data_IF_962496152563
#
_entry.id   IF_962496152563
#
_cell.length_a   1.000
_cell.length_b   1.000
_cell.length_c   1.000
_cell.angle_alpha   90.00
_cell.angle_beta   90.00
_cell.angle_gamma   90.00
#
_symmetry.space_group_name_H-M   'P 1'
#
loop_
_entity.id
_entity.type
_entity.pdbx_description
1 polymer ?
#
# COMPACT_ATOMS: atom_id res chain seq x y z
N UNK A 1 16.94 -11.45 -5.18
CA UNK A 1 16.67 -9.91 -4.64
C UNK A 1 15.60 -9.99 -5.68
N UNK A 2 14.27 -9.01 -5.50
CA UNK A 2 13.54 -8.15 -6.63
C UNK A 2 13.64 -7.20 -6.88
N UNK A 3 14.54 -7.48 -7.91
CA UNK A 3 15.21 -5.97 -8.29
C UNK A 3 15.07 -5.29 -9.99
N UNK A 4 13.97 -5.66 -10.47
CA UNK A 4 13.64 -4.88 -11.34
C UNK A 4 12.38 -4.07 -11.51
N UNK A 5 12.18 -3.26 -10.56
CA UNK A 5 11.01 -2.23 -10.66
C UNK A 5 12.08 -1.31 -10.46
N UNK A 6 11.92 0.12 -10.92
CA UNK A 6 12.36 1.01 -11.61
C UNK A 6 11.65 2.11 -11.05
N UNK A 7 11.79 3.75 -11.46
CA UNK A 7 11.04 4.66 -11.00
C UNK A 7 9.80 4.64 -12.08
N UNK A 8 10.36 4.79 -13.46
CA UNK A 8 9.02 4.61 -14.69
C UNK A 8 8.00 3.24 -14.34
N UNK A 9 8.61 2.38 -13.89
CA UNK A 9 7.37 1.06 -13.81
C UNK A 9 6.60 1.54 -12.69
N UNK A 10 6.88 2.62 -11.10
CA UNK A 10 5.79 2.79 -10.68
C UNK A 10 5.29 4.19 -11.07
N UNK A 11 5.64 5.15 -11.70
CA UNK A 11 4.88 6.17 -12.67
C UNK A 11 4.09 6.13 -13.68
N UNK A 12 4.36 4.36 -13.82
CA UNK A 12 3.02 3.56 -15.09
C UNK A 12 2.21 3.51 -14.43
N UNK A 13 1.95 3.26 -12.98
CA UNK A 13 0.75 2.82 -12.51
C UNK A 13 0.29 3.86 -11.30
N UNK A 14 1.13 5.13 -11.24
CA UNK A 14 0.60 6.27 -10.35
C UNK A 14 0.99 7.42 -10.80
N UNK A 15 0.00 8.23 -11.62
CA UNK A 15 0.29 9.77 -11.55
C UNK A 15 1.09 10.36 -10.78
N UNK A 16 2.35 10.54 -10.77
CA UNK A 16 3.12 11.54 -9.38
C UNK A 16 4.93 11.67 -10.17
N UNK A 17 4.68 13.16 -10.03
CA UNK A 17 6.08 13.75 -10.20
C UNK A 17 7.00 13.70 -9.04
N UNK A 18 7.22 12.84 -8.31
CA UNK A 18 7.82 12.42 -7.51
C UNK A 18 9.18 11.42 -7.35
N UNK A 19 10.10 11.51 -7.15
CA UNK A 19 10.83 10.19 -7.33
C UNK A 19 10.57 9.49 -6.17
N UNK A 20 10.47 8.24 -6.69
CA UNK A 20 9.61 7.03 -6.27
C UNK A 20 11.12 6.23 -5.40
N UNK A 21 12.20 6.37 -5.79
CA UNK A 21 13.17 5.44 -5.47
C UNK A 21 13.24 5.55 -3.93
N UNK A 22 12.78 6.39 -3.07
CA UNK A 22 12.99 5.70 -1.81
C UNK A 22 11.98 5.30 -1.50
N UNK A 23 10.72 4.81 -1.76
CA UNK A 23 9.81 4.48 -1.64
C UNK A 23 9.83 2.79 -2.28
N UNK A 24 10.27 2.55 -3.33
CA UNK A 24 11.03 1.50 -3.60
C UNK A 24 11.73 0.59 -2.97
N UNK A 25 12.99 1.42 -2.46
CA UNK A 25 13.92 0.87 -1.28
C UNK A 25 13.13 0.59 -0.02
N UNK A 26 11.93 0.96 0.36
CA UNK A 26 11.43 0.48 1.56
C UNK A 26 10.64 -0.72 1.51
N UNK A 27 9.54 -0.29 -0.03
CA UNK A 27 8.54 -1.67 -0.67
C UNK A 27 10.17 -2.87 -0.36
N UNK A 28 11.15 -2.84 -0.81
CA UNK A 28 12.05 -4.02 -1.39
C UNK A 28 12.31 -4.45 0.30
N UNK A 29 12.63 -3.60 1.40
CA UNK A 29 12.72 -4.06 2.45
C UNK A 29 12.30 -4.70 3.21
N UNK A 30 10.67 -4.38 3.21
CA UNK A 30 9.67 -4.93 3.54
C UNK A 30 9.31 -6.30 3.06
N UNK A 31 9.41 -6.72 1.49
CA UNK A 31 9.28 -8.00 0.78
C UNK A 31 10.65 -8.86 1.13
N UNK A 32 12.14 -8.25 1.54
CA UNK A 32 12.97 -9.40 2.01
C UNK A 32 13.22 -9.84 3.49
N UNK A 33 12.26 -8.78 3.86
CA UNK A 33 12.54 -9.73 5.26
C UNK A 33 11.24 -10.27 5.65
N UNK A 34 10.06 -9.71 5.02
CA UNK A 34 8.90 -10.68 5.39
C UNK A 34 8.54 -11.33 4.19
N UNK A 35 8.95 -11.93 3.25
CA UNK A 35 8.10 -12.47 2.00
C UNK A 35 9.53 -13.75 1.24
N UNK A 36 10.66 -13.15 1.56
CA UNK A 36 11.72 -13.75 0.90
C UNK A 36 12.01 -15.08 1.90
N UNK A 37 11.34 -16.58 0.93
CA UNK A 37 11.43 -17.68 1.97
C UNK A 37 10.30 -18.50 1.69
N UNK A 38 8.91 -17.61 1.14
CA UNK A 38 8.04 -18.37 1.37
C UNK A 38 6.79 -18.80 -0.44
N UNK A 39 8.19 -19.51 -0.81
CA UNK A 39 7.73 -19.95 -2.06
C UNK A 39 7.47 -19.27 -3.47
N UNK A 40 7.18 -18.16 -3.25
CA UNK A 40 6.50 -16.89 -4.51
C UNK A 40 7.79 -16.56 -5.44
N UNK A 41 7.07 -16.22 -6.70
CA UNK A 41 7.98 -16.53 -7.49
C UNK A 41 8.45 -15.47 -7.64
N UNK A 42 9.70 -14.66 -8.52
CA UNK A 42 10.13 -13.81 -7.85
C UNK A 42 9.51 -12.10 -9.12
N UNK A 43 9.35 -12.83 -10.35
CA UNK A 43 7.92 -11.99 -10.65
C UNK A 43 6.93 -11.42 -9.66
N UNK A 44 6.18 -12.22 -9.07
CA UNK A 44 5.45 -12.03 -7.84
C UNK A 44 5.77 -10.99 -6.85
N UNK A 45 6.87 -11.65 -6.79
CA UNK A 45 7.44 -10.20 -5.94
C UNK A 45 8.04 -8.76 -5.97
N UNK A 46 8.14 -9.11 -7.40
CA UNK A 46 8.76 -7.68 -7.87
C UNK A 46 6.97 -6.59 -8.03
N UNK A 47 6.25 -7.60 -8.44
CA UNK A 47 4.83 -6.88 -8.32
C UNK A 47 4.18 -6.52 -7.43
N UNK A 48 4.31 -6.85 -5.95
CA UNK A 48 4.38 -6.69 -4.36
C UNK A 48 5.30 -5.39 -4.29
N UNK A 49 6.54 -5.30 -4.40
CA UNK A 49 7.42 -3.82 -4.35
C UNK A 49 6.64 -3.12 -5.39
N UNK A 50 6.30 -3.00 -6.43
CA UNK A 50 5.35 -2.56 -7.47
C UNK A 50 4.15 -1.31 -6.49
N UNK A 51 3.13 -2.46 -6.24
CA UNK A 51 2.25 -2.00 -5.63
C UNK A 51 2.26 -1.32 -4.16
N UNK A 52 3.27 -1.45 -3.91
CA UNK A 52 3.69 -1.15 -1.96
C UNK A 52 4.19 0.22 -2.03
N UNK A 53 5.42 0.60 -3.09
CA UNK A 53 6.21 2.00 -3.42
C UNK A 53 5.07 2.69 -4.12
N UNK A 54 4.35 2.35 -4.72
CA UNK A 54 3.10 3.28 -5.20
C UNK A 54 1.88 3.32 -4.31
N UNK A 55 1.75 2.29 -3.40
CA UNK A 55 0.81 2.43 -1.82
C UNK A 55 1.75 4.06 -0.67
N UNK A 56 2.84 3.87 -0.83
CA UNK A 56 3.50 4.44 -0.21
C UNK A 56 4.33 5.95 -1.05
N UNK A 57 4.11 6.21 -1.91
CA UNK A 57 3.83 7.22 -2.79
C UNK A 57 2.22 7.84 -2.81
N UNK A 58 1.59 6.79 -3.16
CA UNK A 58 -0.33 7.48 -2.81
C UNK A 58 -0.08 7.84 -1.07
N UNK A 59 -0.04 7.45 0.04
CA UNK A 59 0.00 8.10 1.00
C UNK A 59 0.82 9.27 1.63
N UNK A 60 1.56 9.14 0.50
CA UNK A 60 2.75 10.22 0.70
C UNK A 60 2.04 11.39 0.34
N UNK A 61 1.98 11.59 -1.02
CA UNK A 61 1.36 12.67 -1.69
C UNK A 61 0.03 13.21 -0.81
N UNK A 62 -0.93 12.59 -0.77
CA UNK A 62 -1.98 12.19 -0.30
C UNK A 62 -1.88 12.38 1.28
N UNK A 63 -1.12 13.12 1.69
CA UNK A 63 -0.35 13.26 3.56
C UNK A 63 -1.80 12.17 4.23
N UNK A 64 -1.68 10.97 3.98
CA UNK A 64 -2.54 10.04 4.91
C UNK A 64 -4.06 9.68 4.04
N UNK A 65 -4.06 10.16 2.65
CA UNK A 65 -5.33 9.70 1.87
C UNK A 65 -5.95 11.27 1.90
N UNK A 66 -5.23 12.04 1.21
CA UNK A 66 -5.98 13.50 0.10
C UNK A 66 -7.22 12.76 -0.02
N UNK A 67 -8.35 12.78 0.70
CA UNK A 67 -9.89 13.00 0.09
C UNK A 67 -10.06 13.61 -1.12
N UNK A 68 -9.21 14.49 -1.72
CA UNK A 68 -9.49 15.57 -2.52
C UNK A 68 -8.18 16.24 -3.42
N UNK A 69 -8.27 16.64 -4.44
CA UNK A 69 -7.72 17.31 -5.47
C UNK A 69 -8.37 17.80 -6.46
N UNK A 70 -8.47 18.40 -6.52
CA UNK A 70 -9.78 19.79 -7.02
C UNK A 70 -10.15 20.20 -8.36
N UNK A 71 -10.12 19.21 -9.39
CA UNK A 71 -10.08 20.09 -10.85
C UNK A 71 -11.05 20.12 -11.49
N UNK A 72 -12.34 20.87 -11.16
CA UNK A 72 -13.50 21.22 -12.13
C UNK A 72 -14.88 20.17 -11.73
N UNK A 73 -15.67 20.43 -12.74
CA UNK A 73 -17.26 19.76 -12.43
C UNK A 73 -17.55 18.40 -12.26
N UNK A 74 -16.43 18.10 -11.90
CA UNK A 74 -16.83 16.09 -12.23
C UNK A 74 -17.53 15.95 -10.38
N UNK A 75 -18.47 15.61 -10.85
CA UNK A 75 -19.52 14.66 -9.41
C UNK A 75 -19.24 13.63 -9.45
N UNK A 76 -18.15 12.71 -8.79
CA UNK A 76 -18.04 11.41 -8.40
C UNK A 76 -18.14 11.03 -7.35
N UNK A 77 -19.36 9.88 -6.84
CA UNK A 77 -20.16 9.53 -5.69
C UNK A 77 -18.67 9.08 -4.52
N UNK A 78 -19.30 9.52 -3.48
CA UNK A 78 -18.65 9.32 -2.46
C UNK A 78 -18.49 7.53 -2.02
N UNK A 79 -17.43 7.17 -1.59
CA UNK A 79 -16.63 5.88 -0.78
C UNK A 79 -16.41 6.52 0.29
N UNK A 80 -17.02 6.58 1.52
CA UNK A 80 -16.71 6.54 2.63
C UNK A 80 -15.65 6.10 2.80
N UNK A 81 -14.52 6.20 3.55
CA UNK A 81 -13.47 5.81 4.08
C UNK A 81 -13.75 5.35 5.63
N UNK A 82 -14.43 4.22 5.24
CA UNK A 82 -15.38 3.50 5.98
C UNK A 82 -13.71 3.21 7.24
N UNK A 83 -14.47 3.67 8.60
CA UNK A 83 -12.98 3.54 9.91
C UNK A 83 -12.29 2.40 9.73
N UNK A 84 -12.91 1.32 8.79
CA UNK A 84 -11.78 -0.10 9.22
C UNK A 84 -11.03 -0.23 7.79
N UNK A 85 -10.90 0.81 6.82
CA UNK A 85 -9.98 0.82 6.20
C UNK A 85 -8.16 1.23 6.73
N UNK A 86 -7.59 0.58 7.52
CA UNK A 86 -6.38 0.61 8.02
C UNK A 86 -4.88 -0.01 7.25
N UNK A 87 -3.97 0.90 7.72
CA UNK A 87 -2.75 0.56 6.79
C UNK A 87 -3.03 0.04 5.53
N UNK A 88 -2.57 -1.10 5.04
CA UNK A 88 -2.73 -1.06 3.25
C UNK A 88 -3.69 -0.94 2.72
N UNK A 89 -4.75 -1.49 3.40
CA UNK A 89 -6.10 -1.53 2.94
C UNK A 89 -6.72 -0.12 2.70
N UNK A 90 -5.88 0.59 2.94
CA UNK A 90 -6.27 2.44 2.72
C UNK A 90 -5.75 2.94 1.27
N UNK A 91 -5.52 2.22 0.25
CA UNK A 91 -5.42 2.71 -0.85
C UNK A 91 -5.27 0.85 -1.71
N UNK A 92 -5.86 1.66 -2.81
CA UNK A 92 -5.93 0.30 -4.03
C UNK A 92 -4.69 -0.21 -4.02
N UNK A 93 -3.77 0.26 -4.13
CA UNK A 93 -2.28 -0.17 -4.43
C UNK A 93 -1.75 -0.95 -3.64
N UNK A 94 -2.24 -0.76 -2.19
CA UNK A 94 -1.98 -1.67 -0.85
C UNK A 94 -2.97 -2.80 -0.96
N UNK A 95 -4.32 -2.35 -1.36
CA UNK A 95 -5.46 -3.75 -1.30
C UNK A 95 -4.33 -4.63 -2.77
N UNK A 96 -4.47 -4.43 -3.85
CA UNK A 96 -3.44 -4.84 -4.41
C UNK A 96 -2.09 -5.61 -4.12
N UNK A 97 -1.22 -4.97 -3.59
CA UNK A 97 -0.28 -5.66 -2.76
C UNK A 97 -1.05 -7.24 -1.82
N UNK A 98 -1.47 -6.46 -1.08
CA UNK A 98 -2.51 -7.80 -0.18
C UNK A 98 -2.73 -8.98 -1.24
N UNK A 99 -3.35 -8.73 -2.12
CA UNK A 99 -3.59 -10.20 -2.65
C UNK A 99 -2.84 -10.27 -3.27
N UNK A 100 -1.95 -9.67 -3.84
CA UNK A 100 -0.55 -10.58 -4.72
C UNK A 100 -0.02 -11.46 -3.92
N UNK A 101 0.16 -11.20 -2.58
CA UNK A 101 0.82 -11.69 -1.16
C UNK A 101 0.06 -13.47 -0.45
N UNK A 102 0.42 -13.92 -1.61
CA UNK A 102 -0.62 -15.53 -0.99
C UNK A 102 -0.57 -16.05 0.18
N UNK A 103 0.45 -15.24 1.04
CA UNK A 103 0.51 -15.94 2.42
C UNK A 103 -0.19 -15.25 3.73
N UNK A 104 -0.13 -14.19 2.99
CA UNK A 104 -1.01 -13.20 4.13
C UNK A 104 -0.49 -12.44 5.16
N UNK A 105 0.43 -12.37 4.95
CA UNK A 105 1.36 -11.64 5.78
C UNK A 105 1.27 -10.09 6.00
N UNK A 106 1.32 -9.66 4.27
CA UNK A 106 0.90 -8.31 4.51
C UNK A 106 -0.42 -8.03 5.05
N UNK A 107 -1.41 -8.87 4.89
CA UNK A 107 -2.69 -8.53 5.22
C UNK A 107 -2.84 -8.43 7.26
N UNK A 108 -1.73 -9.53 7.12
CA UNK A 108 -1.79 -9.82 8.90
C UNK A 108 -1.17 -8.49 9.56
N UNK A 109 0.06 -7.77 8.83
CA UNK A 109 0.24 -6.75 9.66
C UNK A 109 0.14 -5.84 9.74
N UNK A 110 -0.94 -5.53 8.50
CA UNK A 110 -1.77 -3.85 8.02
C UNK A 110 -3.11 -4.17 8.83
N UNK A 111 -3.67 -5.17 9.54
CA UNK A 111 -4.89 -5.25 10.41
C UNK A 111 -4.06 -5.38 11.99
N UNK A 112 -2.98 -6.14 11.86
CA UNK A 112 -2.93 -6.07 13.65
C UNK A 112 -1.59 -4.85 14.02
N UNK A 113 -2.12 -3.53 14.22
CA UNK A 113 -1.20 -2.54 14.62
C UNK A 113 -1.95 -2.24 16.24
N UNK A 114 -1.57 -3.31 16.94
CA UNK A 114 -2.13 -3.33 18.23
C UNK A 114 -2.98 -2.79 18.80
N UNK A 115 -4.56 -3.08 18.46
CA UNK A 115 -6.19 -2.45 18.97
C UNK A 115 -5.45 -3.41 20.74
N UNK A 116 -4.72 -1.97 21.85
CA UNK A 116 -5.25 -2.36 23.09
C UNK A 116 -6.58 -2.48 22.89
N UNK A 117 -6.99 -3.52 23.60
CA UNK A 117 -8.80 -3.61 23.92
C UNK A 117 -9.47 -2.30 24.37
N UNK A 118 -10.08 -1.85 23.74
CA UNK A 118 -11.27 -0.64 24.00
C UNK A 118 -11.93 -0.94 25.41
N UNK A 119 -12.14 -1.05 26.32
CA UNK A 119 -12.70 -1.16 27.19
C UNK A 119 -13.71 -0.25 27.35
N UNK A 120 -14.76 -0.22 26.66
CA UNK A 120 -15.96 -0.06 26.71
C UNK A 120 -16.93 0.24 28.41
N UNK A 121 -16.58 1.03 29.04
CA UNK A 121 -17.26 0.84 30.55
C UNK A 121 -18.96 0.99 30.23
N UNK A 122 -19.31 0.30 30.03
CA UNK A 122 -21.23 0.06 29.92
C UNK A 122 -21.84 0.68 31.10
N UNK A 123 -22.15 1.82 31.26
CA UNK A 123 -22.56 2.08 32.74
C UNK A 123 -24.46 2.33 32.29
#
# INVERSE_FOLDING_TARGET
>A
MAMAISDSDVKAIIDTERDTSPFITTAQLIVDEDLIGNSMSTERLDQIVLYLAAHFVCVTEERGGVTRSRLGDADESYRGIDSTAQGLSSTRYGQQAMILDSTGLLAAKSTNGGLKAIFEVVG
#
